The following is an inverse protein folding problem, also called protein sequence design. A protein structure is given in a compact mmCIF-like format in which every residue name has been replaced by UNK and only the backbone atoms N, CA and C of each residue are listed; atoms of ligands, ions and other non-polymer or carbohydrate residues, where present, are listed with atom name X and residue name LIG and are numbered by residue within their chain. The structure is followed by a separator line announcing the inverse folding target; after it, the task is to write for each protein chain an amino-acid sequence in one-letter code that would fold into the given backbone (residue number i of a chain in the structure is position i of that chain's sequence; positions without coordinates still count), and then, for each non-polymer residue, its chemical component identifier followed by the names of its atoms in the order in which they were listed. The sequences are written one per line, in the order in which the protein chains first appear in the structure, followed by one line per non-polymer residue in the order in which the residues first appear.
data_IF_405845276146
#
_entry.id   IF_405845276146
#
_cell.length_a   1.000
_cell.length_b   1.000
_cell.length_c   1.000
_cell.angle_alpha   90.00
_cell.angle_beta   90.00
_cell.angle_gamma   90.00
#
_symmetry.space_group_name_H-M   'P 1'
#
loop_
_entity.id
_entity.type
_entity.pdbx_description
1 polymer ?
#
# COMPACT_ATOMS: atom_id res chain seq x y z
N UNK A 1 -2.53 -50.40 -72.42
CA UNK A 1 -2.14 -49.83 -71.15
C UNK A 1 -2.51 -48.26 -71.15
N UNK A 2 -2.13 -47.35 -71.94
CA UNK A 2 -2.55 -46.34 -72.38
C UNK A 2 -3.96 -45.86 -72.52
N UNK A 3 -4.53 -46.12 -73.33
CA UNK A 3 -6.18 -45.92 -73.23
C UNK A 3 -6.64 -45.98 -72.31
N UNK A 4 -6.93 -46.76 -71.17
CA UNK A 4 -7.49 -46.92 -70.20
C UNK A 4 -6.99 -45.66 -69.33
N UNK A 5 -5.59 -45.16 -69.28
CA UNK A 5 -5.05 -44.26 -68.74
C UNK A 5 -5.83 -42.68 -69.16
N UNK A 6 -6.10 -42.51 -70.60
CA UNK A 6 -6.98 -41.45 -70.83
C UNK A 6 -8.27 -41.51 -70.56
N UNK A 7 -8.53 -42.37 -71.00
CA UNK A 7 -9.88 -42.46 -70.41
C UNK A 7 -10.81 -41.87 -68.97
N UNK A 8 -9.60 -42.65 -67.76
CA UNK A 8 -9.67 -41.77 -66.86
C UNK A 8 -9.59 -40.13 -66.20
N UNK A 9 -8.48 -40.15 -67.44
CA UNK A 9 -8.29 -38.78 -67.08
C UNK A 9 -9.25 -37.85 -67.10
N UNK A 10 -10.09 -38.38 -68.21
CA UNK A 10 -11.22 -37.55 -68.78
C UNK A 10 -12.11 -37.58 -68.13
N UNK A 11 -12.55 -38.67 -67.22
CA UNK A 11 -13.63 -38.74 -66.22
C UNK A 11 -12.94 -38.06 -65.25
N UNK A 12 -11.78 -37.42 -64.62
CA UNK A 12 -11.56 -37.09 -63.39
C UNK A 12 -11.53 -35.22 -64.04
N UNK A 13 -11.54 -35.39 -64.96
CA UNK A 13 -11.35 -33.74 -65.90
C UNK A 13 -12.66 -32.93 -65.49
N UNK A 14 -13.81 -34.31 -66.12
CA UNK A 14 -15.05 -33.99 -65.50
C UNK A 14 -15.66 -33.58 -64.62
N UNK A 15 -15.79 -34.66 -63.51
CA UNK A 15 -15.26 -34.59 -62.14
C UNK A 15 -14.94 -32.69 -61.29
N UNK A 16 -13.78 -32.81 -61.98
CA UNK A 16 -13.37 -31.51 -61.40
C UNK A 16 -13.65 -30.17 -61.96
N UNK A 17 -14.00 -30.46 -62.89
CA UNK A 17 -14.95 -29.13 -64.27
C UNK A 17 -16.53 -29.28 -63.17
N UNK A 18 -17.33 -29.87 -62.60
CA UNK A 18 -18.30 -30.34 -62.16
C UNK A 18 -17.98 -29.21 -60.27
N UNK A 19 -17.05 -29.85 -59.82
CA UNK A 19 -16.40 -29.44 -58.21
C UNK A 19 -16.11 -28.05 -58.65
N UNK A 20 -15.14 -27.37 -59.53
CA UNK A 20 -15.24 -25.91 -59.97
C UNK A 20 -16.37 -25.38 -59.90
N UNK A 21 -17.51 -25.92 -60.63
CA UNK A 21 -18.48 -24.58 -60.09
C UNK A 21 -19.24 -24.78 -59.65
N UNK A 22 -19.31 -25.32 -58.14
CA UNK A 22 -19.69 -25.55 -56.78
C UNK A 22 -19.18 -25.20 -55.59
N UNK A 23 -17.74 -25.15 -56.03
CA UNK A 23 -16.46 -24.37 -55.48
C UNK A 23 -17.10 -23.13 -55.56
N UNK A 24 -17.03 -22.28 -56.47
CA UNK A 24 -17.16 -21.01 -57.24
C UNK A 24 -18.37 -20.51 -56.45
N UNK A 25 -19.69 -21.01 -56.76
CA UNK A 25 -20.27 -20.72 -55.84
C UNK A 25 -20.53 -20.52 -53.97
N UNK A 26 -19.89 -22.07 -53.65
CA UNK A 26 -19.46 -21.88 -51.94
C UNK A 26 -18.36 -21.01 -51.43
N UNK A 27 -17.73 -20.32 -52.61
CA UNK A 27 -16.89 -19.00 -52.30
C UNK A 27 -16.93 -17.91 -52.38
N UNK A 28 -18.36 -17.62 -53.31
CA UNK A 28 -18.80 -16.11 -53.38
C UNK A 28 -19.77 -16.27 -51.65
N UNK A 29 -20.56 -17.18 -51.73
CA UNK A 29 -21.73 -17.41 -50.37
C UNK A 29 -20.81 -17.32 -48.91
N UNK A 30 -19.36 -17.57 -49.12
CA UNK A 30 -18.30 -17.30 -48.01
C UNK A 30 -18.11 -16.35 -47.69
N UNK A 31 -17.90 -15.16 -49.27
CA UNK A 31 -17.41 -14.17 -49.14
C UNK A 31 -18.40 -12.98 -48.67
N UNK A 32 -19.89 -13.21 -49.07
CA UNK A 32 -20.76 -12.81 -49.05
C UNK A 32 -21.07 -12.45 -47.45
N UNK A 33 -21.19 -13.79 -46.61
CA UNK A 33 -21.32 -14.13 -45.04
C UNK A 33 -20.34 -13.46 -44.43
N UNK A 34 -18.60 -13.31 -44.92
CA UNK A 34 -18.10 -12.82 -44.46
C UNK A 34 -18.18 -11.19 -44.33
N UNK A 35 -18.98 -10.57 -45.17
CA UNK A 35 -18.91 -9.30 -45.39
C UNK A 35 -20.37 -9.08 -44.78
N UNK A 36 -21.59 -9.26 -44.57
CA UNK A 36 -22.00 -9.46 -43.50
C UNK A 36 -21.79 -9.16 -42.44
N UNK A 37 -20.84 -10.26 -41.61
CA UNK A 37 -20.60 -10.56 -40.25
C UNK A 37 -19.27 -9.03 -40.35
N UNK A 38 -18.49 -8.45 -40.85
CA UNK A 38 -17.91 -7.38 -41.00
C UNK A 38 -18.29 -6.39 -41.13
N UNK A 39 -19.30 -6.22 -41.45
CA UNK A 39 -20.55 -4.90 -41.68
C UNK A 39 -21.21 -4.73 -39.81
N UNK A 40 -21.78 -6.12 -39.80
CA UNK A 40 -22.43 -5.96 -38.39
C UNK A 40 -21.79 -5.50 -37.44
N UNK A 41 -20.39 -6.03 -37.20
CA UNK A 41 -19.58 -5.87 -36.33
C UNK A 41 -18.77 -4.39 -36.21
N UNK A 42 -18.90 -3.61 -37.08
CA UNK A 42 -18.70 -2.08 -37.35
C UNK A 42 -19.53 -1.82 -36.80
N UNK A 43 -20.98 -2.02 -36.57
CA UNK A 43 -22.21 -1.54 -36.52
C UNK A 43 -22.46 -1.12 -35.07
N UNK A 44 -22.05 -2.60 -34.58
CA UNK A 44 -22.16 -3.02 -33.33
C UNK A 44 -20.57 -2.10 -32.56
N UNK A 45 -19.55 -1.71 -33.30
CA UNK A 45 -18.79 -1.27 -32.32
C UNK A 45 -18.96 0.15 -32.63
N UNK A 46 -18.97 0.71 -33.96
CA UNK A 46 -19.69 2.10 -33.25
C UNK A 46 -20.64 2.80 -32.30
N UNK A 47 -22.13 1.63 -32.13
CA UNK A 47 -22.83 1.94 -31.53
C UNK A 47 -22.43 1.55 -29.67
N UNK A 48 -21.25 0.89 -29.46
CA UNK A 48 -20.76 0.73 -28.01
C UNK A 48 -19.53 1.92 -28.00
N UNK A 49 -18.92 2.67 -28.81
CA UNK A 49 -18.16 3.48 -29.00
C UNK A 49 -18.83 5.13 -28.71
N UNK A 50 -20.18 5.00 -28.87
CA UNK A 50 -21.00 6.31 -28.59
C UNK A 50 -21.53 6.26 -27.75
N UNK A 51 -21.59 4.68 -27.06
CA UNK A 51 -22.40 4.54 -26.09
C UNK A 51 -21.35 4.92 -24.61
N UNK A 52 -19.78 4.76 -24.80
CA UNK A 52 -19.02 5.28 -24.13
C UNK A 52 -18.68 6.77 -23.68
N UNK A 53 -18.72 7.19 -25.22
CA UNK A 53 -18.82 8.86 -25.26
C UNK A 53 -19.74 9.57 -24.18
N UNK A 54 -21.23 9.26 -25.08
CA UNK A 54 -22.41 9.28 -23.71
C UNK A 54 -21.53 9.75 -22.75
N UNK A 55 -21.48 7.94 -22.07
CA UNK A 55 -20.60 7.96 -20.29
C UNK A 55 -19.51 8.92 -19.87
N UNK A 56 -18.92 9.00 -20.68
CA UNK A 56 -17.61 10.03 -20.62
C UNK A 56 -18.27 11.53 -20.06
N UNK A 57 -18.96 11.98 -20.93
CA UNK A 57 -19.77 13.22 -20.72
C UNK A 57 -20.53 13.41 -19.82
N UNK A 58 -21.44 12.15 -19.28
CA UNK A 58 -22.16 12.54 -18.29
C UNK A 58 -20.65 12.40 -16.88
N UNK A 59 -20.20 11.24 -16.50
CA UNK A 59 -18.93 11.38 -15.37
C UNK A 59 -18.06 12.71 -15.76
N UNK A 60 -18.08 13.27 -16.82
CA UNK A 60 -16.96 14.82 -16.73
C UNK A 60 -18.13 16.02 -16.22
N UNK A 61 -19.39 15.80 -16.52
CA UNK A 61 -20.27 16.45 -16.16
C UNK A 61 -20.66 15.95 -14.41
N UNK A 62 -20.64 15.05 -13.91
CA UNK A 62 -20.48 15.14 -12.61
C UNK A 62 -19.36 15.28 -11.58
N UNK A 63 -18.30 15.02 -12.63
CA UNK A 63 -16.45 15.42 -12.02
C UNK A 63 -16.96 16.92 -11.78
N UNK A 64 -17.47 17.56 -12.88
CA UNK A 64 -17.47 19.30 -12.79
C UNK A 64 -18.46 19.95 -11.59
N UNK A 65 -19.71 19.29 -11.63
CA UNK A 65 -20.38 19.36 -10.33
C UNK A 65 -19.52 19.14 -8.83
N UNK A 66 -19.37 18.13 -8.81
CA UNK A 66 -18.70 17.61 -7.40
C UNK A 66 -16.96 18.25 -7.08
N UNK A 67 -16.34 18.97 -8.18
CA UNK A 67 -14.76 19.11 -8.06
C UNK A 67 -15.24 20.12 -7.02
N UNK A 68 -14.33 20.05 -6.18
CA UNK A 68 -14.16 20.67 -5.02
C UNK A 68 -13.16 21.77 -5.46
N UNK A 69 -13.61 23.20 -5.87
CA UNK A 69 -12.59 24.21 -6.57
C UNK A 69 -11.86 24.67 -4.78
N UNK A 70 -10.74 24.00 -4.34
CA UNK A 70 -10.20 24.08 -3.53
C UNK A 70 -8.75 25.29 -3.97
N UNK A 71 -8.56 25.98 -3.03
CA UNK A 71 -7.63 26.98 -3.79
C UNK A 71 -6.16 26.40 -3.43
N UNK A 72 -5.30 26.30 -3.93
CA UNK A 72 -4.13 26.03 -3.68
C UNK A 72 -2.84 26.60 -3.14
N UNK A 73 -3.13 25.91 -1.29
CA UNK A 73 -2.82 26.21 -0.26
C UNK A 73 -1.09 25.16 -0.29
N UNK A 74 -0.52 26.06 -0.49
CA UNK A 74 0.90 25.50 -0.34
C UNK A 74 1.67 24.94 1.48
N UNK A 75 0.82 25.47 2.16
CA UNK A 75 0.96 25.24 3.81
C UNK A 75 0.42 24.26 4.08
N UNK A 76 -1.10 23.66 3.69
CA UNK A 76 -1.84 22.55 3.59
C UNK A 76 -0.69 21.34 2.88
N UNK A 77 0.19 21.73 1.47
CA UNK A 77 1.00 20.47 1.14
C UNK A 77 1.84 20.20 1.61
N UNK A 78 2.45 20.95 2.82
CA UNK A 78 3.51 20.89 3.33
C UNK A 78 3.40 20.30 4.98
N UNK A 79 2.20 21.10 5.80
CA UNK A 79 1.58 20.45 6.32
C UNK A 79 1.36 18.91 6.90
N UNK A 80 1.62 18.40 8.21
CA UNK A 80 1.55 17.14 8.61
C UNK A 80 -0.32 17.21 8.66
N UNK A 81 -0.31 15.76 8.11
CA UNK A 81 -1.50 14.89 8.29
C UNK A 81 -2.43 15.21 9.50
N UNK A 82 -3.44 15.19 9.80
CA UNK A 82 -4.24 14.51 11.04
C UNK A 82 -3.66 13.42 11.56
N UNK A 83 -3.49 12.21 10.98
CA UNK A 83 -3.58 11.03 10.68
C UNK A 83 -1.47 11.17 11.60
N UNK A 84 -0.87 11.79 10.94
CA UNK A 84 0.71 11.89 11.32
C UNK A 84 0.96 12.47 12.59
N UNK A 85 -0.09 13.64 12.83
CA UNK A 85 -0.22 14.23 14.09
C UNK A 85 -0.63 13.53 15.37
N UNK A 86 -1.74 12.53 15.13
CA UNK A 86 -2.05 11.60 15.95
C UNK A 86 -0.98 10.33 16.68
N UNK A 87 -0.46 10.25 15.11
CA UNK A 87 0.88 8.91 15.63
C UNK A 87 1.74 9.39 15.83
N UNK A 88 2.05 11.14 15.90
CA UNK A 88 3.24 11.60 16.73
C UNK A 88 2.79 11.85 18.46
N UNK A 89 1.78 11.84 18.35
CA UNK A 89 1.27 12.35 19.70
C UNK A 89 1.36 13.96 20.29
N UNK A 90 1.48 15.07 19.20
CA UNK A 90 2.10 16.02 19.22
C UNK A 90 0.26 16.35 19.57
N UNK A 91 -0.29 16.33 19.52
CA UNK A 91 -1.97 16.98 19.78
C UNK A 91 -2.13 16.26 20.75
N UNK A 92 -1.78 15.30 21.80
CA UNK A 92 -2.31 14.60 23.26
C UNK A 92 -1.34 15.70 24.22
N UNK A 93 -1.83 16.81 25.01
CA UNK A 93 -2.22 17.00 25.92
C UNK A 93 -1.42 16.47 27.17
N UNK A 94 -1.74 15.12 26.65
CA UNK A 94 -1.86 14.17 27.79
C UNK A 94 -0.09 13.73 27.48
N UNK A 95 0.96 14.29 28.23
CA UNK A 95 2.07 13.96 27.89
C UNK A 95 2.51 12.39 27.90
N UNK A 96 2.43 11.87 26.92
CA UNK A 96 3.38 10.33 26.76
C UNK A 96 4.68 10.29 27.33
N UNK A 97 5.06 10.46 28.71
CA UNK A 97 6.16 9.44 29.34
C UNK A 97 6.26 8.68 29.14
N UNK A 98 7.37 8.51 28.26
CA UNK A 98 7.69 6.59 27.75
C UNK A 98 8.32 7.15 28.98
N UNK A 99 7.92 5.89 29.65
CA UNK A 99 8.77 5.47 30.75
C UNK A 99 9.56 4.80 30.81
N UNK A 100 10.95 6.14 30.24
CA UNK A 100 12.51 5.50 30.50
C UNK A 100 13.18 5.21 31.87
N UNK A 101 13.51 4.18 32.61
CA UNK A 101 13.89 4.22 34.15
C UNK A 101 14.96 4.74 33.92
N UNK A 102 14.96 6.10 35.27
CA UNK A 102 16.45 7.04 34.95
C UNK A 102 17.05 6.24 35.45
N UNK A 103 17.39 4.95 35.54
CA UNK A 103 18.44 3.90 36.13
C UNK A 103 18.09 2.90 35.10
N UNK A 104 19.41 2.35 34.39
CA UNK A 104 19.55 1.01 33.77
C UNK A 104 19.95 0.14 34.83
N UNK A 105 19.00 -0.71 34.56
CA UNK A 105 18.79 -2.26 35.93
C UNK A 105 18.71 -3.27 35.37
N UNK A 106 19.68 -3.81 35.41
CA UNK A 106 20.29 -5.55 35.51
C UNK A 106 19.31 -6.91 36.31
N UNK A 107 18.38 -6.79 35.97
CA UNK A 107 17.41 -8.13 37.28
C UNK A 107 16.87 -8.68 36.10
N UNK A 108 16.31 -9.69 36.66
CA UNK A 108 15.49 -11.19 36.52
C UNK A 108 14.52 -11.04 36.88
N UNK A 109 13.83 -10.60 38.21
CA UNK A 109 12.88 -10.69 39.13
C UNK A 109 12.33 -9.06 39.43
N UNK A 110 10.59 -9.67 39.76
CA UNK A 110 10.32 -8.20 40.29
C UNK A 110 10.87 -7.88 42.03
N UNK A 111 10.93 -8.86 42.41
CA UNK A 111 11.83 -8.79 43.49
C UNK A 111 13.05 -7.86 43.98
N UNK A 112 13.93 -8.06 42.77
CA UNK A 112 15.04 -7.45 42.90
C UNK A 112 15.28 -6.24 42.27
N UNK A 113 14.16 -5.89 41.24
CA UNK A 113 13.68 -4.56 40.76
C UNK A 113 13.06 -3.70 42.35
N UNK A 114 12.73 -4.23 42.77
CA UNK A 114 11.71 -3.39 44.01
C UNK A 114 12.87 -3.52 45.48
N UNK A 115 13.92 -3.99 45.38
CA UNK A 115 15.12 -3.90 46.34
C UNK A 115 15.52 -3.28 46.31
N UNK A 116 15.79 -2.32 45.00
CA UNK A 116 16.50 -1.22 44.34
C UNK A 116 16.39 0.47 45.48
N UNK A 117 17.04 1.05 46.50
CA UNK A 117 16.16 2.35 47.17
C UNK A 117 16.15 3.31 46.06
N UNK A 118 16.89 3.40 44.65
CA UNK A 118 16.80 3.94 43.51
C UNK A 118 15.66 4.51 43.22
N UNK A 119 14.88 3.12 42.44
CA UNK A 119 13.71 3.31 42.09
C UNK A 119 12.38 3.15 43.12
N UNK A 120 12.56 2.77 44.07
CA UNK A 120 11.59 2.61 45.13
C UNK A 120 11.23 4.23 45.63
N UNK A 121 12.44 5.28 45.80
CA UNK A 121 12.36 6.75 45.90
C UNK A 121 12.05 6.90 44.87
N UNK A 122 12.41 7.13 43.21
CA UNK A 122 11.77 7.19 42.08
C UNK A 122 10.50 7.87 42.21
N UNK A 123 9.81 6.31 42.30
CA UNK A 123 8.47 5.88 42.36
C UNK A 123 8.16 6.79 43.28
N UNK A 124 7.97 6.78 44.64
CA UNK A 124 7.63 7.68 45.35
C UNK A 124 7.40 9.54 44.97
N UNK A 125 8.71 10.06 44.13
CA UNK A 125 8.70 11.42 44.08
C UNK A 125 7.58 11.27 42.54
N UNK A 126 7.52 10.04 41.78
CA UNK A 126 6.38 9.92 41.23
C UNK A 126 4.89 10.11 41.22
N UNK A 127 4.68 9.49 41.99
CA UNK A 127 3.49 9.59 43.02
C UNK A 127 3.30 10.31 44.03
N UNK A 128 3.65 11.32 44.37
CA UNK A 128 3.97 12.62 44.85
C UNK A 128 4.01 13.81 43.78
N UNK A 129 4.05 13.43 42.69
CA UNK A 129 4.31 14.42 41.28
C UNK A 129 5.48 15.51 41.46
N UNK A 130 6.22 15.21 42.18
CA UNK A 130 7.43 15.94 42.57
C UNK A 130 8.65 15.66 41.90
N UNK A 131 8.66 14.27 40.80
CA UNK A 131 9.27 14.87 39.50
C UNK A 131 10.04 15.75 38.70
N UNK A 132 9.48 17.18 38.62
CA UNK A 132 10.52 18.02 37.86
C UNK A 132 10.89 18.97 38.82
N UNK A 133 10.56 18.70 39.98
CA UNK A 133 11.35 19.90 41.34
C UNK A 133 12.88 19.62 41.23
N UNK A 134 13.38 20.92 41.31
CA UNK A 134 14.48 20.63 41.98
C UNK A 134 15.68 20.03 42.82
N UNK A 135 14.64 19.74 44.34
CA UNK A 135 14.74 18.78 45.21
C UNK A 135 15.02 17.60 44.76
N UNK A 136 14.15 16.75 43.65
CA UNK A 136 14.23 15.41 43.02
C UNK A 136 15.58 15.16 42.45
N UNK A 137 16.03 16.44 41.42
CA UNK A 137 17.45 16.40 40.96
C UNK A 137 18.38 16.27 40.85
N UNK A 138 18.17 17.33 42.83
CA UNK A 138 19.50 17.19 43.52
C UNK A 138 19.75 15.56 44.44
N UNK A 139 18.61 15.23 44.62
CA UNK A 139 18.68 14.05 45.70
C UNK A 139 18.42 12.27 44.81
N UNK A 140 18.06 12.44 43.55
CA UNK A 140 18.39 11.53 42.46
C UNK A 140 19.63 10.95 42.22
N UNK A 141 21.07 11.78 42.18
CA UNK A 141 22.21 11.00 42.07
C UNK A 141 22.82 10.76 43.28
N UNK A 142 22.48 11.31 44.12
CA UNK A 142 23.06 11.06 45.19
C UNK A 142 22.99 9.56 46.15
N UNK A 143 21.95 8.85 45.94
CA UNK A 143 21.22 7.53 46.23
C UNK A 143 22.34 6.38 45.35
N UNK A 144 22.95 5.87 46.04
CA UNK A 144 23.78 4.88 45.88
C UNK A 144 22.66 3.64 45.73
N UNK A 145 23.65 2.52 44.51
CA UNK A 145 22.58 1.50 44.53
C UNK A 145 22.85 0.18 45.31
N UNK A 146 22.07 -0.42 45.59
CA UNK A 146 21.88 -1.31 46.31
C UNK A 146 23.35 -2.30 46.94
N UNK A 147 23.81 -2.38 45.46
CA UNK A 147 25.41 -2.70 45.41
C UNK A 147 26.29 -2.24 44.95
N UNK A 148 27.13 -1.82 45.37
CA UNK A 148 27.81 -0.84 44.76
C UNK A 148 28.53 -1.29 43.87
N UNK A 149 29.41 -0.83 43.20
CA UNK A 149 30.07 -1.16 41.80
C UNK A 149 31.41 -2.15 42.44
N UNK A 150 32.09 -3.25 41.90
CA UNK A 150 32.87 -3.90 41.98
C UNK A 150 34.17 -2.88 42.41
N UNK A 151 35.08 -2.77 43.34
CA UNK A 151 36.46 -2.09 43.54
C UNK A 151 37.31 -1.65 42.38
N UNK A 152 37.41 -2.35 41.21
CA UNK A 152 38.31 -2.62 40.42
C UNK A 152 37.40 -1.80 38.86
N UNK A 153 36.10 -1.40 38.95
CA UNK A 153 35.44 -0.82 38.73
C UNK A 153 34.89 0.67 39.26
N UNK A 154 35.57 0.99 40.24
CA UNK A 154 35.68 2.35 40.71
C UNK A 154 36.35 3.49 39.91
N UNK A 155 35.70 4.09 39.05
CA UNK A 155 36.37 4.95 38.19
C UNK A 155 36.75 6.58 39.06
N UNK A 156 37.94 6.58 39.57
CA UNK A 156 38.66 7.53 40.01
C UNK A 156 38.38 8.96 39.40
N UNK A 157 38.04 8.82 37.93
CA UNK A 157 37.78 10.11 37.20
C UNK A 157 37.05 11.40 37.84
N UNK A 158 36.00 10.84 38.65
CA UNK A 158 35.00 11.86 39.30
C UNK A 158 35.07 12.13 40.78
N UNK A 159 36.09 11.64 41.78
CA UNK A 159 36.51 12.24 42.60
C UNK A 159 36.95 13.19 42.79
N UNK A 160 36.28 14.39 43.62
CA UNK A 160 36.87 15.38 43.84
C UNK A 160 37.54 15.23 45.27
#
# INVERSE_FOLDING_TARGET
METRALWRLEEVKKLMAEQSVKDRERVKYRQELLEKRLMEKKEVALQEAHEEEERERRLEALRKQVAVAAQFDPVRMMSDTMAWKARMGIDSEQEFILQKPLFTLNTYNEQQIISDPRLRFELAIREGGLHKTLYAKEMLPKIRPQKPPRKDMESTVFKI
#
